data_IF_206204356377
#
_entry.id   IF_206204356377
#
_cell.length_a   1.000
_cell.length_b   1.000
_cell.length_c   1.000
_cell.angle_alpha   90.00
_cell.angle_beta   90.00
_cell.angle_gamma   90.00
#
_symmetry.space_group_name_H-M   'P 1'
#
loop_
_entity.id
_entity.type
_entity.pdbx_description
1 polymer ?
#
# COMPACT_ATOMS: atom_id res chain seq x y z
N UNK A 1 -10.42 -4.10 -13.94
CA UNK A 1 -11.70 -3.06 -13.78
C UNK A 1 -11.61 -1.90 -13.26
N UNK A 2 -10.26 -1.66 -12.66
CA UNK A 2 -10.31 0.68 -12.98
C UNK A 2 -10.13 0.65 -14.04
N UNK A 3 -9.25 -0.09 -15.06
CA UNK A 3 -8.83 0.68 -16.67
C UNK A 3 -10.17 0.80 -17.07
N UNK A 4 -11.44 -0.52 -17.23
CA UNK A 4 -12.03 -0.74 -17.96
C UNK A 4 -12.97 0.63 -17.18
N UNK A 5 -13.42 0.71 -15.80
CA UNK A 5 -14.14 1.90 -16.14
C UNK A 5 -13.75 3.18 -16.13
N UNK A 6 -12.63 3.51 -15.82
CA UNK A 6 -12.04 4.74 -16.49
C UNK A 6 -11.78 5.11 -18.00
N UNK A 7 -11.44 4.23 -18.40
CA UNK A 7 -11.90 3.96 -20.37
C UNK A 7 -13.11 4.20 -20.90
N UNK A 8 -14.13 3.32 -20.13
CA UNK A 8 -15.21 3.84 -20.78
C UNK A 8 -16.31 4.70 -20.13
N UNK A 9 -15.51 6.04 -18.90
CA UNK A 9 -16.24 6.98 -18.57
C UNK A 9 -15.76 8.21 -18.68
N UNK A 10 -14.42 8.24 -19.27
CA UNK A 10 -13.94 9.47 -19.45
C UNK A 10 -13.14 9.89 -20.56
N UNK A 11 -12.69 11.05 -20.89
CA UNK A 11 -12.23 10.80 -22.62
C UNK A 11 -10.71 10.19 -22.52
N UNK A 12 -10.48 10.55 -23.74
CA UNK A 12 -8.93 9.62 -23.68
C UNK A 12 -7.59 10.26 -22.67
N UNK A 13 -7.89 11.55 -22.79
CA UNK A 13 -6.56 12.50 -21.97
C UNK A 13 -6.54 12.11 -20.59
N UNK A 14 -7.96 11.97 -20.11
CA UNK A 14 -8.41 11.56 -18.88
C UNK A 14 -8.89 10.42 -18.37
N UNK A 15 -8.49 9.62 -18.94
CA UNK A 15 -8.86 7.91 -18.60
C UNK A 15 -7.70 7.39 -18.08
N UNK A 16 -6.47 7.65 -18.49
CA UNK A 16 -5.42 6.97 -17.49
C UNK A 16 -5.56 7.96 -15.92
N UNK A 17 -5.39 7.20 -15.00
CA UNK A 17 -5.03 7.20 -13.07
C UNK A 17 -3.35 7.23 -13.10
N UNK A 18 -3.41 8.02 -12.05
CA UNK A 18 -2.15 8.56 -11.73
C UNK A 18 -1.63 6.46 -10.73
N UNK A 19 -0.21 6.55 -10.64
CA UNK A 19 0.29 5.43 -10.39
C UNK A 19 -0.55 5.39 -8.34
N UNK A 20 -0.10 6.72 -7.77
CA UNK A 20 -0.70 6.80 -6.55
C UNK A 20 -1.79 5.82 -6.08
N UNK A 21 -2.97 5.86 -7.09
CA UNK A 21 -4.01 5.51 -6.83
C UNK A 21 -4.10 3.86 -7.62
N UNK A 22 -3.67 3.61 -8.42
CA UNK A 22 -3.33 2.54 -9.37
C UNK A 22 -3.63 1.16 -8.05
N UNK A 23 -2.83 0.77 -7.25
CA UNK A 23 -2.97 -0.40 -6.53
C UNK A 23 -4.57 -0.45 -6.04
N UNK A 24 -5.08 0.75 -5.39
CA UNK A 24 -5.97 0.79 -4.51
C UNK A 24 -7.57 -0.26 -4.83
N UNK A 25 -7.81 -0.11 -6.07
CA UNK A 25 -8.74 -0.85 -6.85
C UNK A 25 -8.86 -2.28 -6.89
N UNK A 26 -7.41 -2.64 -6.62
CA UNK A 26 -7.11 -4.28 -6.78
C UNK A 26 -6.93 -4.73 -5.22
N UNK A 27 -6.22 -3.85 -4.38
CA UNK A 27 -6.21 -4.11 -2.79
C UNK A 27 -7.82 -4.34 -2.36
N UNK A 28 -8.71 -3.21 -2.66
CA UNK A 28 -10.07 -2.74 -2.23
C UNK A 28 -10.78 -4.23 -2.29
N UNK A 29 -10.79 -4.86 -3.98
CA UNK A 29 -11.35 -5.97 -4.26
C UNK A 29 -10.60 -7.62 -3.13
N UNK A 30 -9.47 -7.50 -3.34
CA UNK A 30 -8.87 -8.59 -2.67
C UNK A 30 -9.31 -8.56 -1.08
N UNK A 31 -9.27 -7.07 -0.27
CA UNK A 31 -9.91 -6.91 0.96
C UNK A 31 -11.36 -7.56 0.85
N UNK A 32 -12.40 -7.23 0.06
CA UNK A 32 -13.63 -7.88 -0.32
C UNK A 32 -13.48 -9.55 0.07
N UNK A 33 -12.74 -9.93 -1.11
CA UNK A 33 -13.00 -11.53 -1.31
C UNK A 33 -12.69 -11.86 -0.56
N UNK A 34 -11.54 -11.72 0.67
CA UNK A 34 -11.34 -12.17 1.84
C UNK A 34 -12.24 -12.12 3.08
N UNK A 35 -13.20 -11.47 3.03
CA UNK A 35 -14.11 -11.10 4.15
C UNK A 35 -14.88 -11.82 3.00
N UNK A 36 -15.46 -11.73 1.96
CA UNK A 36 -16.60 -12.85 1.72
C UNK A 36 -16.13 -14.10 1.47
N UNK A 37 -14.71 -15.10 1.37
CA UNK A 37 -13.87 -16.16 1.83
C UNK A 37 -14.71 -16.42 3.43
N UNK A 38 -14.04 -15.39 4.16
CA UNK A 38 -14.22 -15.42 5.37
C UNK A 38 -15.56 -16.04 6.25
N UNK A 39 -16.65 -15.14 5.69
CA UNK A 39 -17.80 -15.28 5.70
C UNK A 39 -18.38 -16.45 5.22
N UNK A 40 -18.08 -17.56 4.82
CA UNK A 40 -18.71 -18.41 3.30
C UNK A 40 -17.93 -19.78 3.84
N UNK A 41 -16.85 -19.93 4.52
CA UNK A 41 -16.30 -20.93 5.19
C UNK A 41 -16.56 -21.22 6.39
N UNK A 42 -16.75 -22.44 6.93
CA UNK A 42 -17.07 -23.12 8.50
C UNK A 42 -15.62 -23.84 8.84
N UNK A 43 -14.52 -23.84 7.67
CA UNK A 43 -13.15 -24.70 8.63
C UNK A 43 -12.50 -23.88 8.99
N UNK A 44 -12.34 -24.21 10.66
CA UNK A 44 -11.34 -23.60 11.11
C UNK A 44 -9.90 -23.73 10.47
N UNK A 45 -8.95 -24.39 9.72
CA UNK A 45 -7.99 -24.42 9.27
C UNK A 45 -7.96 -23.04 8.02
N UNK A 46 -9.02 -23.45 7.77
CA UNK A 46 -9.16 -22.38 6.35
C UNK A 46 -8.86 -20.87 6.77
N UNK A 47 -10.16 -20.46 7.54
CA UNK A 47 -10.29 -19.71 8.44
C UNK A 47 -8.63 -19.04 8.61
N UNK A 48 -8.10 -19.56 9.97
CA UNK A 48 -6.84 -19.90 10.01
C UNK A 48 -5.72 -19.34 8.96
N UNK A 49 -5.75 -20.15 7.85
CA UNK A 49 -4.83 -19.70 5.98
C UNK A 49 -5.66 -18.27 5.53
N UNK A 50 -6.55 -17.90 5.85
CA UNK A 50 -7.36 -16.26 5.32
C UNK A 50 -6.60 -15.56 6.24
N UNK A 51 -6.80 -15.70 7.44
CA UNK A 51 -6.69 -14.59 8.36
C UNK A 51 -5.28 -14.51 8.27
N UNK A 52 -4.37 -15.35 8.08
CA UNK A 52 -2.84 -15.07 8.08
C UNK A 52 -2.35 -14.85 6.79
N UNK A 53 -2.82 -15.03 5.64
CA UNK A 53 -2.87 -14.32 4.40
C UNK A 53 -3.26 -12.80 4.57
N UNK A 54 -4.22 -12.00 5.31
CA UNK A 54 -4.40 -11.18 5.67
C UNK A 54 -3.60 -10.05 6.03
N UNK A 55 -3.17 -10.71 7.34
CA UNK A 55 -2.05 -10.48 8.07
C UNK A 55 -0.66 -10.40 7.20
N UNK A 56 -0.23 -11.32 6.53
CA UNK A 56 1.32 -11.36 5.59
C UNK A 56 0.70 -10.07 4.71
N UNK A 57 -0.18 -9.66 4.17
CA UNK A 57 -0.87 -8.36 3.32
C UNK A 57 0.05 -6.98 4.19
N UNK A 58 -0.73 -7.16 5.09
CA UNK A 58 -0.53 -5.70 6.00
C UNK A 58 0.87 -5.92 6.28
N UNK A 59 1.30 -6.82 6.58
CA UNK A 59 3.03 -6.88 6.88
C UNK A 59 3.95 -6.60 5.98
N UNK A 60 3.65 -6.52 4.97
CA UNK A 60 4.34 -6.48 3.65
C UNK A 60 4.07 -5.32 2.70
N UNK A 61 2.57 -5.23 2.89
CA UNK A 61 2.61 -3.64 1.87
C UNK A 61 2.36 -2.23 2.91
N UNK A 62 1.84 -2.97 4.18
CA UNK A 62 1.72 -1.16 4.70
C UNK A 62 3.40 -1.35 6.00
N UNK A 63 3.21 -1.74 6.61
CA UNK A 63 4.53 -2.24 7.93
C UNK A 63 6.14 -2.26 6.80
N UNK A 64 6.04 -3.26 5.84
CA UNK A 64 7.40 -2.97 5.16
C UNK A 64 7.83 -1.94 4.34
N UNK A 65 6.62 -1.50 3.38
CA UNK A 65 6.86 -0.62 2.61
C UNK A 65 6.97 1.09 3.40
N UNK A 66 6.44 1.41 4.98
CA UNK A 66 6.41 2.44 5.71
C UNK A 66 7.95 2.77 5.87
N UNK A 67 8.36 1.29 6.17
CA UNK A 67 9.82 1.07 6.50
C UNK A 67 10.80 1.32 5.42
N UNK A 68 10.82 0.64 4.16
CA UNK A 68 11.43 1.28 3.11
C UNK A 68 11.53 3.34 2.54
N UNK A 69 10.11 3.49 2.58
CA UNK A 69 10.34 5.00 2.93
C UNK A 69 10.69 5.96 4.01
N UNK A 70 10.38 5.07 5.48
CA UNK A 70 11.65 6.00 6.21
C UNK A 70 13.22 5.96 5.86
N UNK A 71 13.82 4.84 5.32
CA UNK A 71 15.03 4.76 5.04
C UNK A 71 15.18 5.65 4.08
N UNK A 72 14.01 5.72 2.77
CA UNK A 72 14.80 6.49 1.84
C UNK A 72 14.71 7.86 2.59
N UNK A 73 13.69 8.44 3.61
CA UNK A 73 13.81 9.80 3.71
C UNK A 73 14.98 10.03 4.80
N UNK A 74 15.34 8.80 5.39
CA UNK A 74 16.59 8.89 6.40
C UNK A 74 17.35 9.27 5.68
N UNK A 75 17.72 9.15 4.56
CA UNK A 75 19.10 8.77 3.51
C UNK A 75 19.35 9.74 2.45
N UNK A 76 18.16 10.32 1.50
CA UNK A 76 17.86 11.54 1.78
C UNK A 76 18.63 12.87 2.46
N UNK A 77 17.54 12.65 3.82
CA UNK A 77 18.41 13.82 4.22
C UNK A 77 19.34 14.00 5.16
N UNK A 78 20.19 12.62 5.50
CA UNK A 78 21.43 12.60 5.35
C UNK A 78 22.42 13.32 4.27
N UNK A 79 22.27 13.43 3.17
CA UNK A 79 22.75 13.56 1.62
C UNK A 79 22.16 15.22 1.75
N UNK A 80 21.07 15.60 2.06
CA UNK A 80 20.83 16.65 2.34
C UNK A 80 21.57 18.11 3.03
N UNK A 81 22.27 17.48 4.07
CA UNK A 81 23.08 17.83 5.73
C UNK A 81 24.21 17.68 5.03
N UNK A 82 24.72 17.00 4.36
CA UNK A 82 26.19 17.08 3.36
C UNK A 82 26.92 15.84 4.24
N UNK A 83 26.16 15.28 4.47
CA UNK A 83 26.75 13.57 5.32
C UNK A 83 26.71 13.04 3.56
N UNK A 84 28.06 12.15 3.74
CA UNK A 84 28.35 10.94 2.95
C UNK A 84 27.66 9.53 3.37
N UNK A 85 27.03 8.90 2.61
CA UNK A 85 26.42 7.76 2.84
C UNK A 85 27.70 6.80 1.99
N UNK A 86 27.98 5.85 2.90
CA UNK A 86 28.84 4.64 2.61
C UNK A 86 27.88 3.57 2.81
N UNK A 87 28.37 2.31 2.21
CA UNK A 87 27.45 1.25 2.79
C UNK A 87 27.43 0.85 4.21
N UNK A 88 28.43 0.95 5.07
CA UNK A 88 28.05 0.80 6.68
C UNK A 88 27.17 1.45 7.08
N UNK A 89 27.36 2.83 7.06
CA UNK A 89 25.77 3.88 7.16
C UNK A 89 24.63 3.10 6.92
N UNK A 90 24.73 2.86 5.48
CA UNK A 90 23.21 2.50 5.13
C UNK A 90 23.02 1.26 5.68
N UNK A 91 23.22 0.35 5.56
CA UNK A 91 23.65 -1.06 6.49
C UNK A 91 22.94 -0.99 8.18
N UNK A 92 23.81 0.33 8.72
CA UNK A 92 23.37 0.59 10.09
C UNK A 92 21.62 0.82 10.07
N UNK A 93 21.42 1.78 9.53
CA UNK A 93 20.38 2.72 9.22
C UNK A 93 19.03 1.30 8.84
N UNK A 94 19.72 0.60 7.79
CA UNK A 94 18.66 -0.31 7.87
C UNK A 94 18.13 -1.31 8.67
N UNK A 95 19.32 -1.87 9.01
CA UNK A 95 19.40 -3.07 10.13
C UNK A 95 18.95 -2.09 11.58
N UNK A 96 18.67 -1.00 11.98
CA UNK A 96 18.26 0.16 12.99
C UNK A 96 16.51 0.17 13.02
N UNK A 97 16.25 -0.04 11.65
CA UNK A 97 14.48 -0.02 11.51
C UNK A 97 13.84 -1.18 11.05
N UNK A 98 14.91 -2.20 10.50
CA UNK A 98 14.46 -3.35 10.50
C UNK A 98 14.03 -3.96 12.33
N UNK A 99 15.20 -4.00 13.19
CA UNK A 99 14.84 -3.60 14.43
C UNK A 99 13.66 -3.22 15.59
N UNK A 100 13.62 -2.02 14.97
CA UNK A 100 12.19 -1.01 15.16
C UNK A 100 10.91 -1.61 14.48
N UNK A 101 10.85 -1.84 13.21
CA UNK A 101 9.65 -2.04 12.94
C UNK A 101 9.43 -3.59 12.73
N UNK A 102 9.98 -4.65 13.55
CA UNK A 102 10.06 -6.05 13.80
C UNK A 102 9.98 -6.28 15.22
N UNK A 103 10.29 -5.44 16.29
CA UNK A 103 10.16 -5.38 17.29
C UNK A 103 11.46 -6.63 18.01
N UNK A 104 11.71 -6.71 19.43
CA UNK A 104 12.63 -6.58 19.92
C UNK A 104 13.03 -8.21 19.92
N UNK A 105 11.68 -8.81 20.18
CA UNK A 105 11.60 -10.34 20.23
C UNK A 105 11.46 -10.97 19.03
N UNK A 106 11.61 -9.98 17.97
CA UNK A 106 12.12 -10.87 16.51
C UNK A 106 13.99 -10.73 16.42
N UNK A 107 14.39 -12.68 16.30
CA UNK A 107 15.58 -12.50 15.82
C UNK A 107 16.01 -12.12 14.69
N UNK A 108 17.18 -10.79 14.32
CA UNK A 108 17.35 -10.56 13.08
C UNK A 108 18.56 -11.53 13.11
N UNK A 109 18.83 -12.02 11.41
CA UNK A 109 20.39 -11.87 11.20
C UNK A 109 21.01 -10.91 10.81
N UNK A 110 22.40 -10.62 10.47
CA UNK A 110 23.15 -9.65 10.29
C UNK A 110 23.25 -9.56 8.99
N UNK A 111 22.56 -10.56 8.05
CA UNK A 111 22.69 -10.42 6.82
C UNK A 111 21.46 -9.29 5.87
N UNK A 112 20.69 -9.16 7.41
CA UNK A 112 19.42 -8.16 6.66
C UNK A 112 19.85 -7.24 6.31
N UNK A 113 21.00 -6.62 7.08
CA UNK A 113 21.43 -4.94 7.18
C UNK A 113 21.95 -4.97 5.38
N UNK A 114 22.17 -5.71 4.78
CA UNK A 114 22.12 -5.84 3.07
C UNK A 114 20.93 -5.83 2.22
N UNK A 115 20.05 -5.98 2.77
CA UNK A 115 18.88 -6.21 1.93
C UNK A 115 18.51 -5.07 1.21
N UNK A 116 18.67 -3.76 1.43
CA UNK A 116 18.30 -2.49 0.84
C UNK A 116 19.32 -2.49 -0.55
N UNK A 117 20.19 -3.17 -1.11
CA UNK A 117 21.18 -3.09 -2.24
C UNK A 117 20.38 -3.51 -3.31
N UNK A 118 19.51 -4.56 -2.99
CA UNK A 118 18.65 -5.49 -3.78
C UNK A 118 17.37 -5.40 -4.17
N UNK A 119 16.59 -4.10 -3.61
CA UNK A 119 15.41 -3.48 -3.68
C UNK A 119 15.53 -2.13 -5.01
N UNK A 120 15.00 -3.08 -6.17
CA UNK A 120 15.25 -2.10 -7.08
C UNK A 120 14.39 -0.89 -6.94
N UNK A 121 13.00 -0.69 -5.79
CA UNK A 121 12.42 0.65 -5.83
C UNK A 121 13.07 1.60 -5.06
N UNK A 122 14.77 1.63 -4.95
CA UNK A 122 15.47 2.65 -4.54
C UNK A 122 15.83 3.42 -5.22
N UNK A 123 16.24 2.54 -6.27
CA UNK A 123 16.35 3.85 -7.65
C UNK A 123 15.60 4.49 -8.60
N UNK A 124 14.06 4.40 -7.89
CA UNK A 124 13.24 5.55 -8.25
C UNK A 124 12.63 5.56 -6.69
N UNK A 125 12.64 7.26 -6.43
CA UNK A 125 12.77 7.86 -5.13
C UNK A 125 11.74 8.00 -4.72
N UNK A 126 10.94 7.95 -3.91
CA UNK A 126 9.87 8.40 -2.77
C UNK A 126 8.32 7.66 -3.82
N UNK A 127 8.70 6.48 -4.34
CA UNK A 127 7.78 5.77 -5.19
C UNK A 127 6.74 4.55 -3.85
N UNK A 128 7.74 4.30 -2.58
CA UNK A 128 7.23 2.89 -2.07
C UNK A 128 5.98 3.04 -1.42
N UNK A 129 6.59 5.07 -0.39
CA UNK A 129 5.27 5.36 0.42
C UNK A 129 3.80 5.33 -0.34
N UNK A 130 3.41 5.00 -1.62
CA UNK A 130 2.32 4.85 -2.39
C UNK A 130 1.59 3.57 -1.76
N UNK A 131 2.66 2.21 -1.69
CA UNK A 131 1.85 1.12 -1.21
C UNK A 131 1.27 1.18 0.18
N UNK A 132 1.60 2.11 1.31
CA UNK A 132 1.09 2.13 2.33
C UNK A 132 -0.14 3.07 2.21
N UNK A 133 -0.07 3.94 1.29
CA UNK A 133 -1.31 5.32 1.36
C UNK A 133 -2.08 4.06 0.92
N UNK A 134 -2.00 3.23 -0.56
CA UNK A 134 -2.74 2.59 -1.51
C UNK A 134 -3.74 1.83 -0.49
N UNK A 135 -2.98 0.94 -0.04
CA UNK A 135 -3.51 -0.17 1.31
C UNK A 135 -4.58 0.22 2.30
N UNK A 136 -4.21 1.55 2.76
CA UNK A 136 -5.12 2.27 3.66
C UNK A 136 -6.02 2.92 2.87
N UNK A 137 -6.08 3.81 1.95
CA UNK A 137 -7.06 3.83 0.98
C UNK A 137 -8.36 2.92 0.70
N UNK A 138 -7.55 1.22 0.27
CA UNK A 138 -8.27 0.48 -0.30
C UNK A 138 -8.78 0.03 0.96
N UNK A 139 -9.02 -0.22 2.54
CA UNK A 139 -9.36 -0.84 3.59
C UNK A 139 -10.66 0.34 3.76
N UNK A 140 -10.07 1.36 4.01
CA UNK A 140 -11.33 2.04 4.18
C UNK A 140 -12.30 1.86 2.80
N UNK A 141 -12.51 1.97 1.98
CA UNK A 141 -13.53 1.53 0.82
C UNK A 141 -13.83 0.12 1.04
N UNK A 142 -13.34 -0.56 0.86
CA UNK A 142 -13.91 -1.91 1.71
C UNK A 142 -14.70 -2.01 2.75
N UNK A 143 -14.42 -1.53 3.84
CA UNK A 143 -14.88 -1.46 5.25
C UNK A 143 -16.20 -0.57 4.86
N UNK A 144 -16.24 0.29 4.15
CA UNK A 144 -17.33 1.45 3.54
C UNK A 144 -18.64 0.39 2.37
N UNK A 145 -17.80 -0.13 1.88
CA UNK A 145 -18.83 -1.14 1.26
C UNK A 145 -19.56 -2.04 1.82
N UNK A 146 -18.62 -2.72 3.00
CA UNK A 146 -19.17 -3.95 3.35
C UNK A 146 -20.39 -3.14 4.15
N UNK A 147 -20.00 -1.96 5.13
CA UNK A 147 -20.84 -1.70 6.15
C UNK A 147 -22.21 -0.46 5.43
N UNK A 148 -21.86 -0.23 4.35
CA UNK A 148 -22.74 0.60 3.82
C UNK A 148 -23.98 -0.06 2.79
N UNK A 149 -23.59 -1.47 1.93
CA UNK A 149 -23.59 -1.49 1.48
C UNK A 149 -24.09 -0.95 -0.43
N UNK A 150 -25.02 -1.02 -1.27
CA UNK A 150 -25.35 -0.05 -2.44
C UNK A 150 -24.84 1.18 -2.27
N UNK A 151 -25.25 1.53 -1.44
CA UNK A 151 -25.07 3.05 -1.55
C UNK A 151 -22.85 3.47 -1.11
N UNK A 152 -22.31 2.41 -0.45
CA UNK A 152 -21.07 2.56 -0.47
C UNK A 152 -20.31 1.90 -2.48
N UNK A 153 -20.84 1.15 -2.60
CA UNK A 153 -20.51 0.40 -4.50
C UNK A 153 -20.82 2.04 -4.77
N UNK A 154 -21.75 2.95 -5.11
CA UNK A 154 -21.90 4.00 -5.68
C UNK A 154 -20.77 4.80 -5.20
N UNK A 155 -20.08 4.96 -4.82
CA UNK A 155 -19.10 5.70 -3.53
C UNK A 155 -17.70 5.40 -4.41
N UNK A 156 -17.72 4.21 -4.52
CA UNK A 156 -16.14 3.38 -4.86
C UNK A 156 -16.48 3.40 -6.58
N UNK A 157 -17.38 3.37 -7.07
CA UNK A 157 -17.96 3.32 -8.64
C UNK A 157 -17.14 4.77 -9.09
N UNK A 158 -17.59 6.30 -8.45
CA UNK A 158 -17.35 7.62 -7.98
C UNK A 158 -15.35 6.99 -8.63
N UNK A 159 -14.92 6.85 -7.82
CA UNK A 159 -13.48 6.76 -7.34
C UNK A 159 -13.43 6.26 -9.21
N UNK A 160 -13.61 4.59 -9.36
CA UNK A 160 -13.32 3.91 -10.65
C UNK A 160 -13.73 4.88 -11.65
N UNK A 161 -14.23 5.51 -11.94
CA UNK A 161 -14.93 5.97 -13.31
C UNK A 161 -14.43 7.38 -13.67
N UNK A 162 -13.14 7.94 -12.63
CA UNK A 162 -12.99 9.23 -12.08
C UNK A 162 -11.95 9.36 -13.19
N UNK A 163 -10.99 8.12 -13.42
CA UNK A 163 -9.54 8.37 -14.08
C UNK A 163 -8.63 9.15 -13.54
N UNK A 164 -7.97 9.91 -14.55
CA UNK A 164 -7.45 11.00 -14.47
C UNK A 164 -7.67 12.53 -14.44
N UNK A 165 -9.73 12.93 -14.32
CA UNK A 165 -10.25 13.63 -14.32
C UNK A 165 -9.95 14.65 -13.10
N UNK A 166 -9.24 14.35 -11.95
CA UNK A 166 -8.94 15.16 -10.61
C UNK A 166 -7.57 14.50 -10.03
N UNK A 167 -7.15 15.26 -9.06
CA UNK A 167 -6.04 14.49 -8.31
C UNK A 167 -6.59 13.36 -7.59
N UNK A 168 -5.12 12.66 -7.11
CA UNK A 168 -6.03 11.32 -6.51
C UNK A 168 -6.67 11.68 -5.33
N UNK A 169 -5.94 12.48 -4.60
CA UNK A 169 -6.62 12.57 -3.12
C UNK A 169 -8.17 13.05 -3.52
N UNK A 170 -8.32 13.93 -4.11
CA UNK A 170 -9.78 14.26 -4.24
C UNK A 170 -10.75 13.43 -4.95
N UNK A 171 -10.23 12.07 -5.92
CA UNK A 171 -10.84 10.91 -6.58
C UNK A 171 -11.36 10.11 -5.00
N UNK A 172 -10.72 9.68 -4.19
CA UNK A 172 -10.04 9.42 -2.86
C UNK A 172 -11.75 9.64 -1.87
N UNK A 173 -11.44 11.41 -2.08
CA UNK A 173 -12.75 12.17 -0.72
C UNK A 173 -13.98 12.22 -1.96
N UNK A 174 -14.28 11.64 -3.03
CA UNK A 174 -15.32 11.43 -3.80
C UNK A 174 -16.26 10.35 -3.34
N UNK A 175 -15.26 9.34 -3.28
CA UNK A 175 -15.48 8.10 -2.43
C UNK A 175 -15.60 7.96 -0.86
N UNK A 176 -15.47 9.00 -0.05
CA UNK A 176 -15.68 9.22 0.72
C UNK A 176 -14.22 8.65 1.88
N UNK A 177 -13.35 8.69 0.89
CA UNK A 177 -12.12 8.68 1.90
C UNK A 177 -11.11 9.79 1.71
N UNK A 178 -11.28 10.18 3.24
CA UNK A 178 -10.61 11.79 3.36
C UNK A 178 -8.75 10.96 3.63
N UNK A 179 -7.44 11.55 3.13
CA UNK A 179 -5.91 10.85 3.47
C UNK A 179 -5.30 12.22 4.00
#
# INVERSE_FOLDING_TARGET
LHSYYSDSNQSYINAGYKIFVAEVASTCNESLLIHYLLKNTDDKAEKAYLINHFLEQFKGTLYRQTMFAEFEKITHKMVEEGETLTSDILCKVYYDLNKQYFGEDMVLDEEIALEWARIPHFYNPFYVYQYATGISAAIALSKKIMEQGEAGVKDYMKFLTGGGSKDPIELLKLAGVDM
#
